data_IF_211465488203
#
_entry.id   IF_211465488203
#
_cell.length_a   1.000
_cell.length_b   1.000
_cell.length_c   1.000
_cell.angle_alpha   90.00
_cell.angle_beta   90.00
_cell.angle_gamma   90.00
#
_symmetry.space_group_name_H-M   'P 1'
#
loop_
_entity.id
_entity.type
_entity.pdbx_description
1 polymer ?
#
# COMPACT_ATOMS: atom_id res chain seq x y z
N UNK A 1 36.81 -16.47 -32.37
CA UNK A 1 37.27 -16.55 -33.57
C UNK A 1 37.72 -15.67 -34.71
N UNK A 2 38.73 -15.79 -36.03
CA UNK A 2 38.91 -14.88 -36.79
C UNK A 2 38.43 -15.60 -38.50
N UNK A 3 37.90 -15.50 -39.28
CA UNK A 3 38.28 -16.14 -40.70
C UNK A 3 39.43 -15.88 -41.34
N UNK A 4 39.77 -17.44 -41.69
CA UNK A 4 41.17 -17.25 -42.29
C UNK A 4 41.00 -17.61 -43.75
N UNK A 5 41.71 -16.99 -44.36
CA UNK A 5 42.00 -17.42 -46.17
C UNK A 5 43.46 -18.16 -46.13
N UNK A 6 43.85 -19.33 -46.51
CA UNK A 6 44.64 -19.76 -46.80
C UNK A 6 45.12 -20.68 -48.02
N UNK A 7 45.45 -20.20 -48.77
CA UNK A 7 45.99 -21.32 -50.11
C UNK A 7 44.69 -21.58 -51.12
N UNK A 8 43.94 -19.84 -50.93
CA UNK A 8 42.27 -20.12 -51.46
C UNK A 8 41.20 -21.14 -51.02
N UNK A 9 41.51 -21.97 -49.51
CA UNK A 9 40.89 -22.45 -49.07
C UNK A 9 40.25 -21.29 -47.54
N UNK A 10 38.47 -21.21 -47.43
CA UNK A 10 38.26 -20.79 -46.43
C UNK A 10 38.44 -21.77 -44.94
N UNK A 11 38.62 -20.87 -43.99
CA UNK A 11 38.88 -21.48 -42.69
C UNK A 11 38.44 -20.78 -41.91
N UNK A 12 38.56 -21.40 -40.25
CA UNK A 12 38.47 -20.83 -38.95
C UNK A 12 39.98 -20.81 -38.07
N UNK A 13 40.30 -19.74 -37.94
CA UNK A 13 41.53 -19.36 -37.03
C UNK A 13 41.28 -19.35 -35.29
N UNK A 14 41.47 -20.40 -34.81
CA UNK A 14 41.52 -19.74 -32.72
C UNK A 14 42.34 -18.92 -32.62
N UNK A 15 41.95 -17.51 -32.50
CA UNK A 15 43.11 -16.74 -31.46
C UNK A 15 42.99 -16.96 -29.94
N UNK A 16 44.03 -17.37 -29.55
CA UNK A 16 44.46 -17.41 -27.80
C UNK A 16 44.40 -16.30 -27.33
N UNK A 17 44.26 -15.23 -27.84
CA UNK A 17 43.59 -13.75 -27.48
C UNK A 17 42.19 -12.97 -27.53
N UNK A 18 41.35 -14.05 -27.68
CA UNK A 18 40.33 -13.73 -27.45
C UNK A 18 39.79 -14.22 -25.78
N UNK A 19 39.64 -12.86 -24.91
CA UNK A 19 39.58 -12.60 -23.97
C UNK A 19 38.00 -13.58 -23.41
N UNK A 20 38.35 -14.69 -23.55
CA UNK A 20 36.97 -15.72 -22.68
C UNK A 20 37.39 -15.92 -21.25
N UNK A 21 36.42 -15.18 -20.63
CA UNK A 21 36.88 -14.64 -19.11
C UNK A 21 36.53 -16.65 -18.30
N UNK A 22 37.48 -17.09 -18.66
CA UNK A 22 37.42 -18.60 -17.99
C UNK A 22 38.61 -19.58 -17.87
N UNK A 23 38.88 -20.54 -17.61
CA UNK A 23 40.35 -21.36 -17.20
C UNK A 23 40.93 -21.71 -18.88
N UNK A 24 41.80 -21.00 -18.82
CA UNK A 24 42.03 -20.83 -20.43
C UNK A 24 43.27 -21.99 -20.63
N UNK A 25 43.44 -23.04 -19.86
CA UNK A 25 43.74 -24.61 -20.01
C UNK A 25 43.26 -25.30 -20.66
N UNK A 26 41.65 -25.42 -20.32
CA UNK A 26 40.89 -26.54 -20.79
C UNK A 26 40.55 -26.31 -21.84
N UNK A 27 40.04 -25.30 -22.34
CA UNK A 27 40.17 -24.95 -24.13
C UNK A 27 41.12 -24.95 -24.91
N UNK A 28 41.79 -24.94 -24.76
CA UNK A 28 43.39 -25.24 -25.47
C UNK A 28 43.62 -26.29 -25.73
N UNK A 29 43.42 -27.57 -24.14
CA UNK A 29 42.97 -28.83 -24.21
C UNK A 29 42.71 -29.14 -25.34
N UNK A 30 41.17 -28.76 -25.75
CA UNK A 30 39.90 -29.35 -26.24
C UNK A 30 40.68 -29.10 -27.85
N UNK A 31 41.15 -28.11 -27.95
CA UNK A 31 41.56 -27.36 -29.53
C UNK A 31 42.72 -27.64 -30.04
N UNK A 32 43.36 -29.22 -30.23
CA UNK A 32 44.71 -29.02 -30.54
C UNK A 32 45.09 -28.07 -31.57
N UNK A 33 44.58 -27.56 -32.46
CA UNK A 33 45.31 -26.70 -33.75
C UNK A 33 44.48 -25.63 -33.57
N UNK A 34 45.37 -24.59 -33.92
CA UNK A 34 44.89 -22.93 -34.09
C UNK A 34 44.21 -22.54 -35.42
N UNK A 35 44.33 -23.29 -36.50
CA UNK A 35 43.97 -23.31 -37.45
C UNK A 35 42.59 -24.64 -38.20
N UNK A 36 41.92 -24.35 -38.77
CA UNK A 36 40.59 -25.12 -39.42
C UNK A 36 40.26 -24.90 -40.67
N UNK A 37 40.90 -25.45 -41.53
CA UNK A 37 40.01 -25.68 -42.94
C UNK A 37 38.15 -26.08 -43.18
N UNK A 38 37.56 -25.07 -44.22
CA UNK A 38 36.40 -25.94 -44.32
C UNK A 38 36.60 -26.78 -45.59
N UNK A 39 35.82 -28.54 -45.51
CA UNK A 39 35.60 -29.19 -46.00
C UNK A 39 33.94 -29.72 -45.83
N UNK A 40 34.07 -31.13 -47.20
CA UNK A 40 32.77 -31.50 -46.82
C UNK A 40 32.61 -32.37 -45.86
N UNK A 41 33.31 -33.93 -45.39
CA UNK A 41 33.42 -34.00 -44.17
C UNK A 41 34.77 -33.75 -42.88
N UNK A 42 34.44 -33.85 -41.98
CA UNK A 42 34.72 -33.33 -40.40
C UNK A 42 36.16 -34.40 -40.49
N UNK A 43 37.41 -34.12 -40.39
CA UNK A 43 38.75 -34.66 -40.02
C UNK A 43 39.93 -34.25 -39.41
N UNK A 44 39.98 -34.93 -38.29
CA UNK A 44 41.62 -34.40 -37.36
C UNK A 44 42.21 -34.32 -37.68
N UNK A 45 43.01 -35.11 -38.37
CA UNK A 45 44.08 -35.23 -38.71
C UNK A 45 44.55 -34.49 -40.12
N UNK A 46 43.51 -33.57 -40.75
CA UNK A 46 43.62 -31.94 -41.80
C UNK A 46 43.01 -31.09 -40.73
N UNK A 47 42.84 -31.47 -39.53
CA UNK A 47 42.00 -30.25 -39.06
C UNK A 47 40.65 -29.35 -39.97
N UNK A 48 40.11 -30.32 -40.72
CA UNK A 48 39.02 -30.23 -41.43
C UNK A 48 37.71 -29.72 -40.55
N UNK A 49 36.63 -28.71 -40.82
CA UNK A 49 35.08 -28.60 -40.30
C UNK A 49 34.39 -28.76 -41.34
N UNK A 50 33.57 -29.03 -40.92
CA UNK A 50 32.23 -29.34 -42.07
C UNK A 50 30.88 -28.61 -41.54
N UNK A 51 30.43 -27.56 -42.26
CA UNK A 51 29.21 -26.69 -42.06
C UNK A 51 28.08 -28.06 -42.46
N UNK A 52 27.03 -28.08 -41.72
CA UNK A 52 25.51 -29.08 -41.86
C UNK A 52 24.74 -27.71 -41.30
N UNK A 53 23.45 -27.82 -42.13
CA UNK A 53 22.20 -27.36 -41.32
C UNK A 53 22.35 -26.04 -41.05
N UNK A 54 22.71 -24.91 -42.26
CA UNK A 54 22.85 -23.75 -42.38
C UNK A 54 23.92 -22.67 -40.69
N UNK A 55 23.84 -23.19 -40.30
CA UNK A 55 23.91 -22.48 -38.95
C UNK A 55 24.52 -23.68 -37.74
N UNK A 56 25.29 -24.88 -38.42
CA UNK A 56 25.81 -25.66 -37.27
C UNK A 56 27.31 -26.13 -37.92
N UNK A 57 28.55 -25.83 -37.14
CA UNK A 57 29.65 -25.99 -37.33
C UNK A 57 30.07 -27.21 -36.62
N UNK A 58 30.67 -28.21 -37.07
CA UNK A 58 31.31 -29.21 -36.76
C UNK A 58 32.64 -29.80 -36.34
N UNK A 59 33.47 -29.36 -35.15
CA UNK A 59 34.66 -29.37 -34.89
C UNK A 59 35.43 -30.56 -34.48
N UNK A 60 36.55 -31.19 -35.18
CA UNK A 60 37.14 -32.19 -34.58
C UNK A 60 37.81 -32.06 -32.96
N UNK A 61 37.53 -32.76 -32.13
CA UNK A 61 38.36 -32.95 -31.10
C UNK A 61 39.47 -33.72 -30.87
N UNK A 62 38.27 -35.42 -31.21
CA UNK A 62 39.75 -36.46 -31.44
C UNK A 62 39.80 -37.09 -32.62
N UNK A 63 39.91 -38.40 -32.79
CA UNK A 63 40.10 -39.54 -34.15
C UNK A 63 38.28 -39.48 -33.83
N UNK A 64 37.72 -39.58 -33.02
CA UNK A 64 36.63 -40.81 -33.12
C UNK A 64 35.47 -39.26 -32.00
N UNK A 65 35.64 -38.19 -31.88
CA UNK A 65 34.66 -37.26 -31.04
C UNK A 65 34.92 -35.77 -32.29
N UNK A 66 33.54 -35.48 -32.04
CA UNK A 66 33.56 -34.16 -32.55
C UNK A 66 32.72 -33.35 -31.41
N UNK A 67 32.73 -31.88 -31.85
CA UNK A 67 32.27 -30.61 -31.04
C UNK A 67 31.03 -30.22 -31.95
N UNK A 68 29.65 -30.06 -31.86
CA UNK A 68 29.08 -29.09 -33.09
C UNK A 68 28.69 -27.62 -32.02
N UNK A 69 29.16 -26.69 -32.80
CA UNK A 69 29.05 -25.17 -32.49
C UNK A 69 27.75 -25.13 -33.45
N UNK A 70 26.96 -24.82 -32.34
CA UNK A 70 25.42 -23.99 -33.03
C UNK A 70 25.23 -22.80 -32.74
N UNK A 71 25.01 -21.53 -33.39
CA UNK A 71 24.58 -20.73 -33.35
C UNK A 71 23.83 -20.28 -32.39
N UNK A 72 23.97 -19.10 -31.70
CA UNK A 72 23.79 -18.49 -30.26
C UNK A 72 22.16 -17.74 -30.82
N UNK A 73 21.91 -17.80 -32.49
CA UNK A 73 20.56 -17.67 -32.71
C UNK A 73 19.59 -18.29 -32.65
N UNK A 74 19.99 -19.26 -33.00
CA UNK A 74 19.19 -20.85 -33.17
C UNK A 74 18.05 -21.13 -31.46
N UNK A 75 18.69 -20.30 -30.30
CA UNK A 75 17.96 -20.57 -28.95
C UNK A 75 17.01 -19.65 -28.89
N UNK A 76 16.05 -18.99 -29.65
CA UNK A 76 14.62 -18.91 -29.50
C UNK A 76 13.50 -19.54 -29.58
N UNK A 77 13.38 -20.50 -28.56
CA UNK A 77 11.89 -20.55 -28.45
C UNK A 77 11.23 -19.56 -27.66
N UNK A 78 10.33 -18.78 -28.96
CA UNK A 78 9.85 -17.37 -28.88
C UNK A 78 9.08 -17.32 -27.38
N UNK A 79 8.62 -18.16 -26.85
CA UNK A 79 7.94 -18.41 -25.79
C UNK A 79 8.45 -18.84 -24.13
N UNK A 80 9.82 -18.48 -24.10
CA UNK A 80 10.51 -18.78 -22.86
C UNK A 80 11.55 -17.39 -22.39
N UNK A 81 11.33 -16.79 -23.03
CA UNK A 81 11.83 -15.58 -22.88
C UNK A 81 11.18 -14.06 -22.84
N UNK A 82 10.15 -14.15 -23.54
CA UNK A 82 9.58 -12.97 -24.07
C UNK A 82 9.99 -11.61 -23.14
N UNK A 83 9.19 -12.06 -21.58
CA UNK A 83 9.14 -11.22 -20.48
C UNK A 83 10.63 -10.08 -20.15
N UNK A 84 11.85 -11.15 -20.47
CA UNK A 84 13.35 -10.51 -20.47
C UNK A 84 13.47 -9.28 -21.63
N UNK A 85 12.80 -10.19 -22.68
CA UNK A 85 13.44 -9.45 -23.99
C UNK A 85 12.95 -7.99 -24.02
N UNK A 86 11.70 -7.96 -23.92
CA UNK A 86 10.30 -6.79 -23.89
C UNK A 86 10.58 -5.83 -22.97
N UNK A 87 11.69 -6.24 -21.44
CA UNK A 87 12.03 -5.52 -20.07
C UNK A 87 13.35 -5.21 -20.93
N UNK A 88 14.06 -5.69 -21.49
CA UNK A 88 15.79 -5.43 -21.96
C UNK A 88 15.27 -4.47 -22.96
N UNK A 89 14.57 -4.31 -24.09
CA UNK A 89 14.20 -3.21 -25.02
C UNK A 89 13.82 -1.99 -24.39
N UNK A 90 13.17 -1.99 -22.97
CA UNK A 90 12.33 -0.94 -22.73
C UNK A 90 13.37 -0.27 -21.40
N UNK A 91 14.41 -1.28 -21.46
CA UNK A 91 15.57 -0.79 -20.42
C UNK A 91 16.38 -0.10 -21.20
N UNK A 92 16.93 1.45 -21.13
CA UNK A 92 17.81 2.38 -21.04
C UNK A 92 18.88 1.93 -20.66
N UNK A 93 20.07 1.62 -21.37
CA UNK A 93 21.14 1.13 -20.62
C UNK A 93 21.70 2.49 -19.29
N UNK A 94 21.33 2.42 -18.05
CA UNK A 94 21.76 3.70 -17.02
C UNK A 94 23.12 3.50 -17.26
N UNK A 95 23.54 4.74 -18.18
CA UNK A 95 24.91 5.69 -18.60
C UNK A 95 25.81 5.63 -16.90
N UNK A 96 26.63 5.34 -16.53
CA UNK A 96 27.50 5.71 -15.52
C UNK A 96 28.63 6.99 -15.81
N UNK A 97 28.82 7.96 -14.81
CA UNK A 97 28.09 7.71 -13.26
C UNK A 97 26.62 8.47 -13.33
N UNK A 98 25.78 7.78 -12.18
CA UNK A 98 24.27 7.56 -12.26
C UNK A 98 23.68 9.48 -11.64
N UNK A 99 24.89 10.07 -11.70
CA UNK A 99 25.07 11.69 -11.17
C UNK A 99 23.57 12.21 -11.88
N UNK A 100 22.19 11.66 -12.72
CA UNK A 100 21.34 12.75 -13.27
C UNK A 100 20.36 12.31 -11.99
N UNK A 101 20.12 11.15 -11.19
CA UNK A 101 19.10 10.80 -10.00
C UNK A 101 20.40 10.63 -8.99
N UNK A 102 19.83 11.96 -8.35
CA UNK A 102 20.16 11.80 -6.63
C UNK A 102 20.27 10.65 -5.94
N UNK A 103 18.95 9.99 -5.98
CA UNK A 103 18.72 8.74 -5.32
C UNK A 103 19.76 7.93 -6.06
N UNK A 104 19.96 7.40 -6.89
CA UNK A 104 20.86 6.49 -7.62
C UNK A 104 22.53 6.69 -7.22
N UNK A 105 22.38 7.92 -6.73
CA UNK A 105 24.36 8.17 -5.89
C UNK A 105 23.99 7.74 -4.57
N UNK A 106 23.06 8.06 -3.41
CA UNK A 106 22.91 7.47 -2.71
C UNK A 106 23.02 5.48 -2.44
N UNK A 107 22.24 5.17 -3.62
CA UNK A 107 22.17 3.85 -3.73
C UNK A 107 23.83 3.34 -4.34
N UNK A 108 24.39 4.09 -4.99
CA UNK A 108 26.01 3.90 -5.16
C UNK A 108 26.92 3.51 -4.23
N UNK A 109 26.48 4.89 -3.13
CA UNK A 109 27.48 5.33 -2.10
C UNK A 109 27.14 3.94 -0.59
N UNK A 110 26.27 3.49 -0.73
CA UNK A 110 25.74 2.91 0.30
C UNK A 110 26.13 1.42 -0.29
N UNK A 111 26.14 1.34 -1.76
CA UNK A 111 26.40 0.03 -2.37
C UNK A 111 25.75 -1.34 -2.16
N UNK A 112 24.22 -1.26 -2.28
CA UNK A 112 23.71 -2.87 -1.54
C UNK A 112 24.34 -3.88 -2.02
N UNK A 113 24.35 -3.96 -3.06
CA UNK A 113 24.57 -5.25 -3.90
C UNK A 113 25.95 -5.68 -3.79
N UNK A 114 27.25 -4.76 -3.42
CA UNK A 114 28.44 -4.99 -2.86
C UNK A 114 28.30 -5.13 -1.50
N UNK A 115 27.42 -4.93 -0.52
CA UNK A 115 27.14 -5.24 0.73
C UNK A 115 27.15 -6.76 0.88
N UNK A 116 25.38 -6.73 -0.02
CA UNK A 116 25.33 -8.30 -0.57
C UNK A 116 25.59 -9.68 -1.14
N UNK A 117 27.19 -9.24 -1.75
CA UNK A 117 27.72 -10.04 -2.27
C UNK A 117 28.85 -10.39 -1.22
N UNK A 118 29.77 -9.34 -0.61
CA UNK A 118 30.42 -9.68 0.59
C UNK A 118 29.33 -10.62 1.99
N UNK A 119 28.30 -10.33 2.13
CA UNK A 119 27.46 -11.59 2.97
C UNK A 119 27.40 -12.71 2.02
N UNK A 120 27.45 -13.11 0.68
CA UNK A 120 27.75 -14.02 0.25
C UNK A 120 28.97 -15.16 0.15
N UNK A 121 30.17 -13.84 -0.01
CA UNK A 121 31.43 -14.70 0.01
C UNK A 121 31.93 -14.95 1.23
N UNK A 122 31.55 -14.19 2.65
CA UNK A 122 31.93 -14.49 3.06
C UNK A 122 31.30 -15.51 4.31
N UNK A 123 30.08 -16.37 3.15
CA UNK A 123 29.46 -17.44 3.86
C UNK A 123 28.73 -17.00 5.19
N UNK A 124 28.12 -15.51 5.38
CA UNK A 124 27.20 -15.29 6.95
C UNK A 124 26.34 -15.96 7.00
N UNK A 125 25.47 -16.96 5.86
CA UNK A 125 24.43 -17.99 6.08
C UNK A 125 24.92 -19.00 7.08
N UNK A 126 26.44 -18.99 6.78
CA UNK A 126 27.05 -19.97 8.25
C UNK A 126 26.87 -19.81 9.32
N UNK A 127 27.64 -18.37 9.52
CA UNK A 127 27.23 -17.91 10.71
C UNK A 127 25.90 -17.30 11.45
N UNK A 128 26.40 -16.98 12.67
CA UNK A 128 25.05 -16.74 13.80
C UNK A 128 24.30 -15.90 13.30
N UNK A 129 24.51 -14.55 11.82
CA UNK A 129 24.50 -13.41 11.83
C UNK A 129 23.16 -12.92 10.73
N UNK A 130 22.75 -14.23 10.69
CA UNK A 130 21.15 -13.80 9.92
C UNK A 130 21.11 -15.17 8.65
N UNK A 131 19.88 -15.55 8.75
CA UNK A 131 19.51 -16.11 7.06
C UNK A 131 19.83 -15.63 6.08
N UNK A 132 19.91 -16.61 5.00
CA UNK A 132 20.22 -15.70 3.84
C UNK A 132 18.67 -15.25 3.44
N UNK A 133 17.23 -15.10 3.82
CA UNK A 133 16.48 -14.14 3.33
C UNK A 133 16.53 -13.13 4.15
N UNK A 134 17.09 -13.10 5.68
CA UNK A 134 17.82 -11.59 6.14
C UNK A 134 18.50 -11.35 5.24
N UNK A 135 19.81 -11.64 4.53
CA UNK A 135 20.20 -10.88 4.20
C UNK A 135 19.74 -10.46 2.57
N UNK A 136 18.81 -10.66 2.16
CA UNK A 136 18.09 -10.53 1.10
C UNK A 136 16.81 -9.47 1.36
N UNK A 137 16.50 -9.41 2.68
CA UNK A 137 15.44 -8.33 2.82
C UNK A 137 16.61 -7.22 3.63
N UNK A 138 17.77 -7.03 4.06
CA UNK A 138 18.80 -6.01 4.27
C UNK A 138 18.88 -5.55 3.39
N UNK A 139 18.88 -5.89 2.06
CA UNK A 139 19.40 -5.15 0.60
C UNK A 139 18.74 -4.95 0.19
N UNK A 140 17.14 -5.37 0.41
CA UNK A 140 16.00 -4.44 -0.14
C UNK A 140 15.79 -3.82 0.86
N UNK A 141 16.16 -3.74 1.82
CA UNK A 141 15.54 -2.43 2.92
C UNK A 141 16.39 -1.02 2.63
N UNK A 142 17.52 -1.34 2.15
CA UNK A 142 18.60 -0.53 1.89
C UNK A 142 18.24 -0.15 0.47
N UNK A 143 17.85 -0.80 -0.62
CA UNK A 143 17.23 0.06 -2.30
C UNK A 143 16.50 0.37 -1.69
N UNK A 144 15.36 -0.01 -1.23
CA UNK A 144 14.02 1.02 -0.86
C UNK A 144 13.93 2.26 -0.25
N UNK A 145 15.15 2.15 0.87
CA UNK A 145 14.89 2.90 1.08
C UNK A 145 15.65 4.30 1.04
N UNK A 146 16.78 4.21 0.05
CA UNK A 146 17.71 4.89 -0.76
C UNK A 146 16.94 4.95 -1.88
N UNK A 147 16.13 4.40 -2.32
CA UNK A 147 15.36 4.99 -3.70
C UNK A 147 13.96 5.43 -3.67
N UNK A 148 13.81 5.93 -2.25
CA UNK A 148 12.27 6.83 -1.68
C UNK A 148 12.70 8.32 -1.97
N UNK A 149 11.98 8.87 -2.70
CA UNK A 149 12.32 10.46 -2.77
C UNK A 149 12.11 10.97 -1.34
N UNK A 150 12.76 12.52 -1.16
CA UNK A 150 12.54 13.26 -0.40
C UNK A 150 11.11 13.24 -0.43
N UNK A 151 10.52 13.90 0.92
CA UNK A 151 8.73 14.46 1.22
C UNK A 151 8.71 15.55 -0.10
N UNK A 152 9.80 16.95 0.49
CA UNK A 152 9.63 17.97 -0.38
C UNK A 152 9.55 18.22 -2.11
N UNK A 153 9.99 17.12 -2.60
CA UNK A 153 10.14 16.91 -3.81
C UNK A 153 8.43 16.32 -4.49
N UNK A 154 7.85 15.27 -3.58
CA UNK A 154 6.57 14.52 -4.09
C UNK A 154 5.65 15.42 -4.01
N UNK A 155 4.67 15.87 -5.09
CA UNK A 155 3.30 16.45 -4.61
C UNK A 155 2.36 15.97 -4.27
N UNK A 156 2.39 14.26 -4.19
CA UNK A 156 1.21 13.68 -3.36
C UNK A 156 1.80 12.51 -2.02
N UNK A 157 2.11 13.29 -0.95
CA UNK A 157 2.95 12.41 -0.24
C UNK A 157 1.19 11.72 0.14
N UNK A 158 1.85 10.25 0.15
CA UNK A 158 0.60 9.11 0.85
C UNK A 158 1.67 8.65 2.47
N UNK A 159 0.62 8.54 3.21
CA UNK A 159 0.68 8.06 4.73
C UNK A 159 -0.49 7.68 5.36
N UNK A 160 0.57 6.68 6.47
CA UNK A 160 -0.24 5.99 7.03
C UNK A 160 -0.59 6.30 8.68
N UNK A 161 -1.72 6.48 9.02
CA UNK A 161 -1.64 7.20 10.55
C UNK A 161 -1.80 5.89 11.33
N UNK A 162 -0.81 5.86 12.51
CA UNK A 162 -0.78 4.24 13.22
C UNK A 162 -2.09 4.85 14.43
N UNK A 163 -1.80 3.79 15.08
CA UNK A 163 -2.97 4.39 16.67
C UNK A 163 -2.07 5.02 17.57
N UNK A 164 -3.29 5.59 17.92
CA UNK A 164 -2.89 6.31 19.45
C UNK A 164 -1.86 5.82 20.85
N UNK A 165 -0.90 6.56 21.04
CA UNK A 165 0.29 5.94 22.06
C UNK A 165 -0.31 6.62 23.05
N UNK A 166 -1.25 5.68 23.91
CA UNK A 166 -1.77 6.38 25.41
C UNK A 166 -1.01 6.86 26.29
N UNK A 167 0.15 6.66 26.27
CA UNK A 167 1.17 8.28 27.07
C UNK A 167 1.79 8.86 26.52
N UNK A 168 1.54 9.01 25.22
CA UNK A 168 2.10 10.76 24.76
C UNK A 168 0.84 11.62 24.01
N UNK A 169 -0.43 10.66 23.79
CA UNK A 169 -1.94 11.18 23.49
C UNK A 169 -1.20 11.71 22.06
N UNK A 170 -0.43 10.99 21.09
CA UNK A 170 -0.01 11.22 19.79
C UNK A 170 -0.27 10.28 19.03
N UNK A 171 -0.30 10.32 17.90
CA UNK A 171 -0.22 9.25 16.67
C UNK A 171 0.79 9.26 15.83
N UNK A 172 1.51 8.33 15.82
CA UNK A 172 2.66 8.56 14.75
C UNK A 172 2.68 8.48 13.33
N UNK A 173 2.91 9.18 12.62
CA UNK A 173 1.95 9.35 11.16
C UNK A 173 3.28 8.55 9.63
N UNK A 174 3.40 7.66 9.53
CA UNK A 174 4.50 6.95 8.84
C UNK A 174 4.17 7.48 7.12
N UNK A 175 5.60 7.85 6.29
CA UNK A 175 5.00 8.41 5.01
C UNK A 175 5.34 6.81 4.01
N UNK A 176 4.60 6.77 3.22
CA UNK A 176 4.56 4.95 2.51
C UNK A 176 5.44 5.55 1.77
N UNK A 177 5.67 6.63 0.55
CA UNK A 177 6.19 6.98 -0.41
C UNK A 177 7.21 7.98 -0.50
N UNK A 178 7.85 8.48 0.75
CA UNK A 178 8.70 9.54 0.98
C UNK A 178 9.83 9.73 2.11
N UNK A 179 10.82 9.93 2.22
CA UNK A 179 11.25 10.34 3.61
C UNK A 179 11.44 11.72 4.00
N UNK A 180 11.15 11.27 5.22
CA UNK A 180 10.73 13.12 5.59
C UNK A 180 12.22 13.60 6.27
N UNK A 181 12.52 14.91 5.31
CA UNK A 181 13.52 15.58 5.61
C UNK A 181 13.14 17.06 5.83
N UNK A 182 11.98 17.36 5.71
CA UNK A 182 11.43 18.50 5.71
C UNK A 182 11.00 19.56 7.09
N UNK A 183 11.14 18.46 8.50
CA UNK A 183 10.92 18.53 9.65
C UNK A 183 9.22 18.11 9.62
N UNK A 184 9.10 17.87 8.73
CA UNK A 184 7.40 17.16 8.69
C UNK A 184 6.88 16.77 10.05
N UNK A 185 5.62 17.25 10.79
CA UNK A 185 5.87 16.62 12.35
C UNK A 185 5.14 15.32 12.35
N UNK A 186 6.01 13.82 12.48
CA UNK A 186 5.95 12.51 12.67
C UNK A 186 4.63 12.28 13.89
N UNK A 187 4.18 13.37 14.46
CA UNK A 187 2.76 13.24 15.55
C UNK A 187 1.95 14.05 15.11
N UNK A 188 0.78 13.71 15.53
CA UNK A 188 -0.23 14.66 15.41
C UNK A 188 -1.02 14.22 17.32
N UNK A 189 -1.90 14.78 17.26
CA UNK A 189 -2.45 14.90 18.35
C UNK A 189 -3.57 14.07 18.35
N UNK A 190 -4.08 12.81 19.66
CA UNK A 190 -5.18 11.68 19.22
C UNK A 190 -6.87 13.18 18.85
N UNK A 191 -7.49 12.39 18.21
CA UNK A 191 -8.76 13.04 18.03
C UNK A 191 -9.55 12.44 19.09
N UNK A 192 -9.37 11.26 19.65
CA UNK A 192 -10.13 10.69 20.40
C UNK A 192 -9.28 10.24 21.72
N UNK A 193 -9.72 10.23 22.94
CA UNK A 193 -9.53 9.65 23.91
C UNK A 193 -9.52 8.02 24.10
N UNK A 194 -8.92 7.41 24.48
CA UNK A 194 -8.74 6.03 23.90
C UNK A 194 -9.63 5.92 25.32
N UNK A 195 -10.62 4.77 25.50
CA UNK A 195 -11.15 4.15 26.68
C UNK A 195 -10.35 3.49 27.55
N UNK A 196 -9.58 3.37 27.80
CA UNK A 196 -8.58 2.76 28.98
C UNK A 196 -8.10 3.73 29.67
N UNK A 197 -8.53 5.29 29.10
CA UNK A 197 -8.01 6.12 30.20
C UNK A 197 -9.21 6.40 31.71
N UNK A 198 -8.92 6.45 32.68
CA UNK A 198 -9.56 6.65 33.70
C UNK A 198 -10.67 8.42 33.47
N UNK A 199 -10.32 8.97 32.47
CA UNK A 199 -11.31 9.93 32.28
C UNK A 199 -12.35 9.06 30.94
N UNK A 200 -11.68 8.60 30.27
CA UNK A 200 -12.59 7.96 29.17
C UNK A 200 -13.70 7.30 29.94
N UNK A 201 -13.28 5.93 31.21
CA UNK A 201 -14.45 5.34 32.02
C UNK A 201 -15.04 6.25 32.53
N UNK A 202 -14.72 7.58 33.26
CA UNK A 202 -15.68 8.66 34.03
C UNK A 202 -16.72 8.83 33.12
N UNK A 203 -16.42 9.37 31.88
CA UNK A 203 -17.44 9.72 30.72
C UNK A 203 -18.47 8.48 30.57
N UNK A 204 -17.80 7.41 30.18
CA UNK A 204 -18.59 5.87 30.00
C UNK A 204 -19.42 6.04 31.10
N UNK A 205 -19.23 6.21 32.16
CA UNK A 205 -20.18 6.04 33.16
C UNK A 205 -21.07 6.62 33.76
N UNK A 206 -20.98 8.04 33.46
CA UNK A 206 -21.76 9.33 33.01
C UNK A 206 -22.78 9.37 32.12
N UNK A 207 -22.48 8.46 30.57
CA UNK A 207 -23.58 8.45 30.14
C UNK A 207 -23.95 7.03 30.06
N UNK A 208 -23.44 6.21 30.43
CA UNK A 208 -24.13 5.28 31.20
C UNK A 208 -25.77 5.59 31.72
N UNK A 209 -25.05 6.19 33.11
CA UNK A 209 -26.04 6.74 33.96
C UNK A 209 -26.92 7.62 33.54
N UNK A 210 -26.82 8.35 32.50
CA UNK A 210 -27.66 9.32 31.78
C UNK A 210 -28.88 8.71 31.23
N UNK A 211 -28.59 7.49 30.08
CA UNK A 211 -29.00 6.58 29.97
C UNK A 211 -29.95 5.54 30.86
N UNK A 212 -30.04 5.70 32.13
CA UNK A 212 -30.66 4.65 33.03
C UNK A 212 -31.73 5.86 33.47
N UNK A 213 -31.33 6.92 34.27
CA UNK A 213 -31.90 8.03 34.43
C UNK A 213 -33.19 8.12 33.20
N UNK A 214 -32.82 8.80 32.16
CA UNK A 214 -33.35 8.77 30.52
C UNK A 214 -35.12 7.82 30.87
N UNK A 215 -34.30 6.57 30.67
CA UNK A 215 -35.22 5.28 31.14
C UNK A 215 -36.22 5.06 32.48
N UNK A 216 -35.61 5.66 33.18
CA UNK A 216 -36.67 5.63 34.56
C UNK A 216 -37.70 7.11 34.35
N UNK A 217 -37.74 7.99 33.65
CA UNK A 217 -38.43 9.54 33.20
C UNK A 217 -39.46 8.91 32.13
N UNK A 218 -38.86 8.05 31.37
CA UNK A 218 -40.12 7.34 30.73
C UNK A 218 -40.92 5.77 31.03
N UNK A 219 -40.81 5.46 31.97
CA UNK A 219 -41.20 4.68 32.77
C UNK A 219 -42.34 5.82 33.53
N UNK A 220 -42.00 6.57 34.35
CA UNK A 220 -43.11 7.49 35.15
C UNK A 220 -44.31 8.56 34.18
N UNK A 221 -43.20 8.65 32.55
CA UNK A 221 -44.05 9.05 31.69
C UNK A 221 -45.34 8.18 31.20
N UNK A 222 -45.09 7.35 30.81
CA UNK A 222 -46.03 5.60 31.02
C UNK A 222 -46.77 5.56 32.31
N UNK A 223 -46.64 5.61 32.82
CA UNK A 223 -47.29 5.23 34.33
C UNK A 223 -48.30 6.43 34.55
N UNK A 224 -48.18 7.51 34.45
CA UNK A 224 -48.97 9.05 34.33
C UNK A 224 -50.09 8.86 33.08
N UNK A 225 -49.64 8.18 31.78
CA UNK A 225 -50.20 7.88 31.12
C UNK A 225 -51.78 6.86 31.40
N UNK A 226 -51.45 5.77 31.39
CA UNK A 226 -52.17 5.38 32.27
C UNK A 226 -53.47 5.42 33.45
N UNK A 227 -52.71 6.23 34.37
CA UNK A 227 -53.22 7.14 35.68
C UNK A 227 -54.48 7.88 34.41
N UNK A 228 -54.36 8.78 33.73
CA UNK A 228 -54.57 9.89 33.44
C UNK A 228 -55.81 9.03 32.22
N UNK A 229 -55.50 7.76 31.53
CA UNK A 229 -56.54 7.32 30.72
C UNK A 229 -57.33 6.61 31.66
N UNK A 230 -57.09 5.94 32.67
CA UNK A 230 -58.27 5.34 33.62
C UNK A 230 -59.16 6.92 34.47
N UNK A 231 -58.80 8.09 34.73
CA UNK A 231 -58.89 9.21 35.43
C UNK A 231 -60.33 9.94 34.62
N UNK A 232 -59.92 10.15 33.16
CA UNK A 232 -60.73 10.79 32.25
C UNK A 232 -62.41 10.17 32.26
N UNK A 233 -63.34 11.03 31.88
CA UNK A 233 -65.10 10.40 32.13
C UNK A 233 -65.15 10.88 30.68
N UNK A 234 -64.44 10.67 30.13
CA UNK A 234 -64.89 9.63 28.18
C UNK A 234 -65.64 11.81 27.50
N UNK A 235 -66.38 11.19 26.78
CA UNK A 235 -66.91 12.59 26.04
C UNK A 235 -67.92 12.90 27.13
N UNK A 236 -67.79 14.58 26.99
CA UNK A 236 -69.10 15.13 28.04
C UNK A 236 -70.11 15.76 27.33
N UNK A 237 -70.91 15.97 27.34
CA UNK A 237 -71.87 16.87 26.64
C UNK A 237 -71.45 18.49 26.89
N UNK A 238 -71.02 19.17 26.17
CA UNK A 238 -71.38 21.02 26.80
C UNK A 238 -72.80 21.68 25.99
N UNK A 239 -73.13 22.34 27.03
CA UNK A 239 -74.15 23.63 25.95
C UNK A 239 -73.75 24.82 25.88
N UNK A 240 -73.74 25.21 24.53
CA UNK A 240 -73.12 26.51 24.13
C UNK A 240 -74.44 27.48 23.65
N UNK A 241 -74.27 28.70 24.49
CA UNK A 241 -75.46 29.79 23.67
C UNK A 241 -74.91 30.41 22.64
N UNK A 242 -75.07 30.68 21.15
CA UNK A 242 -74.89 31.47 20.43
C UNK A 242 -76.16 32.74 20.42
N UNK A 243 -76.18 33.69 20.61
CA UNK A 243 -76.95 34.83 19.76
C UNK A 243 -77.29 35.16 19.04
N UNK A 244 -79.07 34.66 18.47
CA UNK A 244 -79.42 34.47 17.36
C UNK A 244 -79.51 33.25 16.51
N UNK A 245 -79.07 32.17 17.31
CA UNK A 245 -79.17 30.42 16.80
C UNK A 245 -79.74 29.74 18.09
N UNK A 246 -79.98 30.02 19.08
CA UNK A 246 -79.93 29.47 20.64
C UNK A 246 -79.14 28.54 20.76
N UNK A 247 -79.78 27.66 21.76
CA UNK A 247 -78.70 26.63 22.75
C UNK A 247 -78.25 24.81 21.38
N UNK A 248 -77.22 25.17 21.48
CA UNK A 248 -76.74 23.43 21.01
C UNK A 248 -75.97 22.96 21.85
N UNK A 249 -75.54 21.53 21.48
CA UNK A 249 -75.09 20.75 22.54
C UNK A 249 -73.73 20.16 21.02
N UNK A 250 -72.55 20.66 21.95
CA UNK A 250 -71.21 19.99 21.54
C UNK A 250 -70.58 18.81 22.66
N UNK A 251 -70.33 17.91 21.76
CA UNK A 251 -69.54 16.77 22.50
C UNK A 251 -67.95 17.25 22.30
N UNK A 252 -67.44 17.28 24.00
CA UNK A 252 -66.26 17.99 24.06
C UNK A 252 -65.25 16.48 24.74
N UNK A 253 -64.27 16.72 24.60
CA UNK A 253 -63.70 15.77 25.23
C UNK A 253 -62.89 15.49 26.62
N UNK A 254 -63.55 15.07 27.76
CA UNK A 254 -63.01 15.01 28.95
C UNK A 254 -61.78 15.50 29.47
N UNK A 255 -60.87 16.50 29.15
CA UNK A 255 -59.46 16.61 29.68
C UNK A 255 -59.01 16.05 30.50
N UNK A 256 -59.87 15.22 31.71
CA UNK A 256 -59.69 14.58 32.93
C UNK A 256 -58.76 15.30 34.20
N UNK A 257 -57.81 14.97 34.75
CA UNK A 257 -57.31 15.76 35.67
C UNK A 257 -56.49 16.76 35.33
N UNK A 258 -56.56 17.77 35.09
CA UNK A 258 -55.87 18.89 34.49
C UNK A 258 -54.44 19.07 34.97
N UNK A 259 -54.38 18.91 36.19
CA UNK A 259 -52.67 18.77 36.89
C UNK A 259 -52.21 17.69 36.46
N UNK A 260 -52.61 16.62 36.15
CA UNK A 260 -51.82 15.10 35.53
C UNK A 260 -51.62 15.43 34.15
N UNK A 261 -52.38 15.99 33.18
CA UNK A 261 -51.65 16.35 31.57
C UNK A 261 -50.87 17.52 31.78
N UNK A 262 -51.26 18.83 32.90
CA UNK A 262 -50.58 19.85 32.81
C UNK A 262 -48.77 19.40 33.17
N UNK A 263 -48.86 18.27 34.39
CA UNK A 263 -47.49 17.82 34.84
C UNK A 263 -46.52 16.68 33.64
N UNK A 264 -47.32 16.39 32.62
CA UNK A 264 -46.73 15.74 31.40
C UNK A 264 -46.24 16.69 30.93
N UNK A 265 -46.62 17.10 30.28
CA UNK A 265 -46.14 18.54 29.36
C UNK A 265 -45.01 19.24 30.17
N UNK A 266 -45.21 19.79 31.53
CA UNK A 266 -43.79 20.20 31.78
C UNK A 266 -42.72 19.29 32.14
N UNK A 267 -42.57 18.07 32.14
CA UNK A 267 -41.61 17.19 32.06
C UNK A 267 -41.05 17.29 30.69
N UNK A 268 -42.24 16.92 29.82
CA UNK A 268 -41.89 16.68 28.15
C UNK A 268 -40.79 18.14 27.94
N UNK A 269 -41.44 19.44 28.80
CA UNK A 269 -40.79 20.38 28.07
C UNK A 269 -39.62 20.23 28.52
N UNK A 270 -39.34 19.73 29.59
CA UNK A 270 -38.09 19.99 30.57
C UNK A 270 -36.69 19.29 29.93
N UNK A 271 -37.30 18.15 29.32
CA UNK A 271 -36.27 17.02 28.74
C UNK A 271 -36.21 17.43 26.75
N UNK A 272 -37.23 18.14 26.69
CA UNK A 272 -37.15 19.06 25.15
C UNK A 272 -35.39 20.26 25.66
N UNK A 273 -35.57 20.68 26.67
CA UNK A 273 -34.91 21.86 26.73
C UNK A 273 -33.28 21.44 27.45
N UNK A 274 -33.57 20.22 27.66
CA UNK A 274 -32.47 19.97 28.09
C UNK A 274 -31.72 19.09 26.97
N UNK A 275 -32.86 18.13 26.18
CA UNK A 275 -31.93 17.21 24.99
C UNK A 275 -31.28 18.90 24.22
N UNK A 276 -31.87 20.22 23.74
CA UNK A 276 -31.40 21.54 23.44
C UNK A 276 -29.98 21.64 24.05
N UNK A 277 -30.23 21.51 25.05
CA UNK A 277 -28.80 22.29 26.33
C UNK A 277 -27.40 20.92 25.20
N UNK A 278 -27.97 20.15 25.21
CA UNK A 278 -27.02 18.84 25.62
C UNK A 278 -26.35 18.98 24.29
N UNK A 279 -27.06 19.49 22.56
CA UNK A 279 -26.89 19.35 20.84
C UNK A 279 -26.43 20.38 21.36
N UNK A 280 -26.22 21.83 21.89
CA UNK A 280 -25.56 22.63 21.82
C UNK A 280 -23.82 22.68 22.26
N UNK A 281 -24.13 22.29 23.28
CA UNK A 281 -22.66 21.81 24.25
C UNK A 281 -21.92 21.19 23.32
N UNK A 282 -23.19 19.71 22.93
CA UNK A 282 -22.15 18.60 22.01
C UNK A 282 -21.55 19.63 20.51
N UNK A 283 -22.10 20.40 19.68
CA UNK A 283 -21.37 21.11 18.81
C UNK A 283 -20.05 22.02 19.48
N UNK A 284 -19.75 22.40 20.42
CA UNK A 284 -18.79 23.12 20.75
C UNK A 284 -17.67 22.06 20.80
N UNK A 285 -17.88 20.75 21.36
CA UNK A 285 -16.97 19.77 21.40
C UNK A 285 -16.49 19.18 20.24
N UNK A 286 -17.52 18.79 19.12
CA UNK A 286 -17.57 18.62 17.77
C UNK A 286 -16.30 19.83 16.73
N UNK A 287 -16.53 21.07 16.97
CA UNK A 287 -16.37 22.15 16.46
C UNK A 287 -14.29 21.59 16.64
N UNK A 288 -14.03 21.55 17.91
CA UNK A 288 -12.61 21.48 18.09
C UNK A 288 -11.88 20.19 17.62
N UNK A 289 -13.51 19.03 17.03
CA UNK A 289 -12.37 17.76 16.35
C UNK A 289 -12.59 18.17 15.00
N UNK A 290 -13.75 18.80 14.67
CA UNK A 290 -13.67 18.85 13.05
C UNK A 290 -12.74 20.13 12.80
N UNK A 291 -11.99 20.64 13.61
CA UNK A 291 -10.95 21.81 13.07
C UNK A 291 -10.14 20.61 13.12
N UNK A 292 -9.22 20.33 13.78
CA UNK A 292 -8.31 19.27 13.47
C UNK A 292 -8.70 18.50 12.37
N UNK A 293 -9.95 17.86 11.81
CA UNK A 293 -10.11 17.06 10.73
C UNK A 293 -10.08 17.70 9.74
N UNK A 294 -10.80 18.83 9.65
CA UNK A 294 -10.75 19.55 8.24
C UNK A 294 -9.26 20.08 7.53
N UNK A 295 -8.54 20.37 8.40
CA UNK A 295 -7.15 20.79 7.75
C UNK A 295 -6.15 19.99 7.62
N UNK A 296 -6.51 18.38 7.79
CA UNK A 296 -6.25 17.14 7.46
C UNK A 296 -6.74 16.41 6.43
N UNK A 297 -8.21 17.30 5.84
CA UNK A 297 -9.32 16.23 4.91
C UNK A 297 -8.98 16.72 3.60
N UNK A 298 -8.45 18.43 3.56
CA UNK A 298 -8.31 18.96 2.16
C UNK A 298 -6.93 18.15 1.58
N UNK A 299 -6.20 17.61 2.07
CA UNK A 299 -5.16 16.89 1.38
C UNK A 299 -5.31 15.61 0.66
N UNK A 300 -6.32 14.69 1.85
CA UNK A 300 -6.91 13.40 1.71
C UNK A 300 -8.00 13.04 0.47
N UNK A 301 -9.44 14.10 0.95
CA UNK A 301 -10.31 13.82 -0.15
C UNK A 301 -10.36 14.11 -1.66
N UNK A 302 -9.50 14.48 -1.96
CA UNK A 302 -9.10 14.23 -3.86
C UNK A 302 -8.86 13.16 -3.97
N UNK A 303 -8.33 12.27 -3.65
CA UNK A 303 -8.04 11.07 -4.34
C UNK A 303 -9.21 9.44 -3.55
N UNK A 304 -10.46 10.30 -2.95
CA UNK A 304 -11.57 9.05 -2.93
C UNK A 304 -12.46 8.96 -3.72
N UNK A 305 -12.61 10.06 -5.08
CA UNK A 305 -13.10 10.10 -6.33
C UNK A 305 -12.77 10.40 -7.65
N UNK A 306 -12.20 8.63 -7.96
CA UNK A 306 -11.89 8.84 -9.29
C UNK A 306 -12.93 9.58 -10.17
N UNK A 307 -12.08 10.66 -10.75
CA UNK A 307 -12.64 10.99 -12.33
C UNK A 307 -12.94 9.84 -13.03
N UNK A 308 -14.14 9.55 -13.11
CA UNK A 308 -14.53 8.38 -14.49
C UNK A 308 -14.15 9.12 -15.72
N UNK A 309 -13.19 8.23 -16.24
CA UNK A 309 -12.78 8.06 -17.35
C UNK A 309 -13.49 8.52 -18.54
N UNK A 310 -14.03 9.94 -18.86
CA UNK A 310 -14.34 10.00 -20.24
C UNK A 310 -13.64 9.72 -21.18
N UNK A 311 -13.69 8.11 -21.95
CA UNK A 311 -13.49 7.81 -23.21
C UNK A 311 -13.49 8.59 -24.17
N UNK A 312 -12.82 9.62 -24.78
CA UNK A 312 -12.64 9.66 -25.97
C UNK A 312 -11.48 10.04 -26.56
#
# INVERSE_FOLDING_TARGET
MRHLSYNGNRGIGLSSQSYIYGNKTELNNLFSASRYVCGSEVNYDDNVITFYEQQKIEFPISQNETIILKSMSERRDPDDCSILTENYSKAKPLQFPYNTFSELSSVEVRSPFSLFLAHLYYKHNTTNEGSFKDIINECCDIIDKELMPSCSNVTKIKFRVGECVESSKKIYIEYINCINDVDLSKDIDCSYLPVTYSLGLIIQIYVTMAYIIDFLLYIVQITLLIIWSFTQKGVIMKRYYLDNIGDYELEDCSTGNEYILSSMFIIDFGLLVISIIVAFNGRKILVVSNMTSFNNRNSVFKDFFPESETIS
#
